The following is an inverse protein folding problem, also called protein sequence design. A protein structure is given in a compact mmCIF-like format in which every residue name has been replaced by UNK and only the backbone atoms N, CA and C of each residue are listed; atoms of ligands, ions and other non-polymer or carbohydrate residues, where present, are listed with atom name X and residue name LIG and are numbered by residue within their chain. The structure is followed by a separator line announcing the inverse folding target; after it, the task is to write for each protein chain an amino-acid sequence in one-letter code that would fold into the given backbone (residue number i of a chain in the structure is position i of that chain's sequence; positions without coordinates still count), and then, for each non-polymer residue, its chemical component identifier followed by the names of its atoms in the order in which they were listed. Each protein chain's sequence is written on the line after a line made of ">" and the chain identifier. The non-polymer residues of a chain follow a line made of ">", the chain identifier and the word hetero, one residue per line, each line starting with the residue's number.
data_IF_771800131077
#
_entry.id   IF_771800131077
#
_cell.length_a   1.000
_cell.length_b   1.000
_cell.length_c   1.000
_cell.angle_alpha   90.00
_cell.angle_beta   90.00
_cell.angle_gamma   90.00
#
_symmetry.space_group_name_H-M   'P 1'
#
loop_
_entity.id
_entity.type
_entity.pdbx_description
1 polymer ?
#
# COMPACT_ATOMS: atom_id res chain seq x y z
N UNK A 1 -20.99 6.92 0.57
CA UNK A 1 -20.27 6.16 -0.10
C UNK A 1 -20.15 4.71 0.89
N UNK A 2 -20.62 3.68 0.81
CA UNK A 2 -19.49 2.65 1.66
C UNK A 2 -19.17 1.56 0.30
N UNK A 3 -18.17 0.46 0.80
CA UNK A 3 -17.23 -0.07 0.78
C UNK A 3 -17.44 -1.34 1.33
N UNK A 4 -18.06 -2.54 0.55
CA UNK A 4 -17.86 -4.02 1.17
C UNK A 4 -16.51 -5.02 1.26
N UNK A 5 -15.66 -4.37 1.56
CA UNK A 5 -13.81 -5.03 1.38
C UNK A 5 -13.90 -5.65 2.19
N UNK A 6 -13.25 -7.28 2.69
CA UNK A 6 -12.48 -7.60 3.40
C UNK A 6 -11.21 -7.63 3.52
N UNK A 7 -10.81 -7.57 4.55
CA UNK A 7 -8.96 -6.85 4.98
C UNK A 7 -7.91 -7.73 3.98
N UNK A 8 -8.18 -9.05 3.66
CA UNK A 8 -7.41 -9.70 2.48
C UNK A 8 -7.64 -9.18 1.22
N UNK A 9 -9.00 -8.48 1.06
CA UNK A 9 -9.15 -7.74 -0.40
C UNK A 9 -8.57 -7.02 -0.20
N UNK A 10 -8.00 -5.98 0.72
CA UNK A 10 -7.54 -4.73 1.03
C UNK A 10 -5.80 -4.68 0.77
N UNK A 11 -5.39 -6.02 1.51
CA UNK A 11 -3.88 -6.96 1.87
C UNK A 11 -3.61 -6.99 0.48
N UNK A 12 -4.69 -7.58 -0.90
CA UNK A 12 -3.83 -8.23 -2.09
C UNK A 12 -3.67 -7.14 -2.83
N UNK A 13 -3.89 -5.38 -2.33
CA UNK A 13 -2.86 -4.40 -3.42
C UNK A 13 -1.80 -3.90 -3.22
N UNK A 14 -1.51 -4.16 -1.16
CA UNK A 14 -0.29 -4.42 -0.99
C UNK A 14 0.75 -5.30 -1.24
N UNK A 15 0.01 -6.76 -1.34
CA UNK A 15 0.89 -7.79 -2.13
C UNK A 15 1.36 -7.11 -3.33
N UNK A 16 0.35 -7.12 -4.16
CA UNK A 16 0.20 -7.10 -5.46
C UNK A 16 1.28 -5.75 -5.85
N UNK A 17 1.82 -4.90 -5.25
CA UNK A 17 2.57 -3.32 -5.21
C UNK A 17 4.12 -3.61 -4.69
N UNK A 18 3.94 -4.61 -3.75
CA UNK A 18 5.48 -5.44 -3.22
C UNK A 18 6.08 -6.12 -4.41
N UNK A 19 5.21 -6.70 -5.38
CA UNK A 19 5.85 -7.54 -6.47
C UNK A 19 6.71 -6.78 -7.21
N UNK A 20 6.70 -5.52 -7.47
CA UNK A 20 7.53 -4.60 -8.39
C UNK A 20 8.84 -4.14 -7.87
N UNK A 21 8.83 -4.91 -6.65
CA UNK A 21 10.10 -4.88 -5.62
C UNK A 21 11.16 -3.73 -5.73
N UNK A 22 10.14 -2.66 -5.96
CA UNK A 22 10.86 -1.23 -5.86
C UNK A 22 10.53 -0.74 -4.46
N UNK A 23 11.11 0.33 -3.83
CA UNK A 23 11.66 0.69 -2.41
C UNK A 23 9.73 1.30 -2.06
N UNK A 24 9.55 0.43 -1.54
CA UNK A 24 7.68 0.78 -1.24
C UNK A 24 7.44 1.37 0.08
N UNK A 25 6.87 2.49 0.22
CA UNK A 25 6.55 3.22 1.35
C UNK A 25 5.20 2.76 1.49
N UNK A 26 4.82 2.35 2.95
CA UNK A 26 3.33 2.16 2.93
C UNK A 26 3.07 2.94 4.33
N UNK A 27 1.78 3.62 3.64
CA UNK A 27 0.86 4.66 4.96
C UNK A 27 -0.27 4.61 5.14
N UNK A 28 -1.06 4.42 6.60
CA UNK A 28 -1.94 4.73 6.66
C UNK A 28 -3.54 5.29 6.09
N UNK A 29 -4.49 5.60 6.40
CA UNK A 29 -5.23 6.68 6.01
C UNK A 29 -6.76 6.68 6.75
N UNK A 30 -7.42 6.92 6.59
CA UNK A 30 -8.35 7.08 6.94
C UNK A 30 -9.65 5.48 7.73
N UNK A 31 -10.33 5.59 8.88
CA UNK A 31 -10.96 4.58 8.69
C UNK A 31 -11.35 5.07 9.75
N UNK A 32 -13.09 4.66 10.09
CA UNK A 32 -14.03 5.37 11.16
C UNK A 32 -14.72 3.84 12.03
N UNK A 33 -14.17 2.65 11.54
CA UNK A 33 -13.99 1.46 12.41
C UNK A 33 -12.84 1.18 13.10
N UNK A 34 -12.41 1.43 14.27
CA UNK A 34 -10.98 1.31 14.88
C UNK A 34 -10.33 0.05 15.02
N UNK A 35 -11.41 -0.78 15.64
CA UNK A 35 -10.96 -2.52 15.49
C UNK A 35 -10.52 -2.78 13.93
N UNK A 36 -11.36 -2.69 12.75
CA UNK A 36 -11.76 -2.64 11.95
C UNK A 36 -10.11 -2.34 10.97
N UNK A 37 -9.90 -0.69 11.40
CA UNK A 37 -8.32 -0.32 11.20
C UNK A 37 -7.71 -0.85 11.50
N UNK A 38 -7.40 -1.08 13.07
CA UNK A 38 -6.40 -2.22 13.81
C UNK A 38 -6.01 -3.51 12.84
N UNK A 39 -7.03 -4.23 12.45
CA UNK A 39 -7.14 -5.49 12.37
C UNK A 39 -6.25 -5.31 10.15
N UNK A 40 -6.78 -4.91 10.00
CA UNK A 40 -6.04 -4.25 8.17
C UNK A 40 -4.51 -3.72 8.40
N UNK A 41 -4.65 -2.76 9.03
CA UNK A 41 -2.88 -2.98 9.34
C UNK A 41 -1.89 -4.18 9.69
N UNK A 42 -2.86 -4.73 10.44
CA UNK A 42 -1.84 -5.93 11.60
C UNK A 42 -1.77 -6.92 10.27
N UNK A 43 -3.22 -7.15 8.93
CA UNK A 43 -2.56 -7.93 7.61
C UNK A 43 -1.51 -7.35 7.35
N UNK A 44 -2.05 -6.34 6.73
CA UNK A 44 -0.78 -5.83 5.73
C UNK A 44 0.35 -5.43 6.12
N UNK A 45 0.76 -5.53 7.56
CA UNK A 45 2.39 -5.46 8.01
C UNK A 45 2.77 -6.94 8.03
N UNK A 46 1.73 -7.63 8.37
CA UNK A 46 2.03 -9.23 8.32
C UNK A 46 2.34 -9.81 6.58
N UNK A 47 1.88 -9.14 5.60
CA UNK A 47 2.59 -9.33 4.46
C UNK A 47 3.45 -8.41 3.81
N UNK A 48 4.03 -7.57 4.60
CA UNK A 48 5.21 -6.65 4.51
C UNK A 48 6.26 -7.19 4.68
N UNK A 49 6.19 -7.79 6.48
CA UNK A 49 7.22 -8.29 6.84
C UNK A 49 6.70 -9.69 7.20
N UNK A 50 7.25 -10.75 7.12
CA UNK A 50 6.46 -12.08 7.38
C UNK A 50 7.00 -12.75 9.10
N UNK A 51 7.67 -12.27 9.91
CA UNK A 51 8.03 -12.46 11.03
C UNK A 51 7.16 -12.55 12.08
N UNK A 52 6.10 -11.75 11.70
CA UNK A 52 5.23 -11.30 13.02
C UNK A 52 3.92 -12.65 12.72
N UNK A 53 3.75 -13.14 11.47
CA UNK A 53 2.78 -14.17 10.95
C UNK A 53 2.48 -15.06 12.18
N UNK A 54 3.39 -15.43 12.48
CA UNK A 54 3.61 -16.61 13.73
C UNK A 54 2.58 -16.33 14.86
N UNK A 55 2.74 -15.62 15.56
CA UNK A 55 1.69 -14.61 16.62
C UNK A 55 0.70 -15.31 16.14
N UNK A 56 -0.13 -15.71 15.62
CA UNK A 56 -1.47 -15.67 15.14
C UNK A 56 -1.34 -17.29 14.71
N UNK A 57 -1.09 -17.57 15.51
CA UNK A 57 -1.47 -19.43 15.26
C UNK A 57 -2.58 -19.49 16.46
N UNK A 58 -3.16 -20.43 16.51
CA UNK A 58 -3.34 -21.50 15.14
C UNK A 58 -4.61 -20.99 13.97
N UNK A 59 -5.28 -20.58 14.35
CA UNK A 59 -6.66 -20.13 13.31
C UNK A 59 -6.27 -18.76 12.64
N UNK A 60 -5.14 -18.15 12.92
CA UNK A 60 -4.66 -17.28 12.33
C UNK A 60 -5.83 -15.93 11.96
N UNK A 61 -6.36 -15.78 12.47
CA UNK A 61 -7.76 -15.31 12.75
C UNK A 61 -8.06 -13.88 13.11
N UNK A 62 -8.68 -12.92 12.22
CA UNK A 62 -8.98 -11.34 12.23
C UNK A 62 -10.64 -11.92 11.86
N UNK A 63 -10.96 -12.39 12.95
CA UNK A 63 -12.82 -12.55 12.67
C UNK A 63 -13.53 -11.21 12.83
N UNK A 64 -14.29 -10.85 11.46
CA UNK A 64 -15.03 -9.44 11.51
C UNK A 64 -16.86 -10.58 11.57
N UNK A 65 -17.19 -9.50 11.74
CA UNK A 65 -18.78 -9.36 11.68
C UNK A 65 -18.74 -9.22 9.93
N UNK A 66 -19.31 -10.16 9.32
CA UNK A 66 -19.73 -9.93 8.25
C UNK A 66 -20.80 -9.27 7.75
N UNK A 67 -21.48 -8.30 7.30
CA UNK A 67 -22.35 -7.61 6.69
C UNK A 67 -22.66 -7.72 5.17
N UNK A 68 -23.73 -8.06 4.94
CA UNK A 68 -24.40 -8.09 3.44
C UNK A 68 -24.67 -6.61 2.71
N UNK A 69 -23.11 -5.96 2.07
CA UNK A 69 -24.12 -4.45 1.05
C UNK A 69 -23.88 -5.19 0.16
N UNK A 70 -25.01 -5.03 -0.71
CA UNK A 70 -25.16 -5.26 -2.36
C UNK A 70 -24.30 -4.07 -2.95
N UNK A 71 -23.51 -5.47 -4.12
CA UNK A 71 -22.39 -4.62 -4.81
C UNK A 71 -22.93 -3.86 -6.20
N UNK A 72 -23.20 -2.55 -6.02
CA UNK A 72 -24.03 -1.52 -7.26
C UNK A 72 -22.81 -1.65 -8.01
N UNK A 73 -22.14 -1.90 -8.09
CA UNK A 73 -20.98 -1.84 -9.46
C UNK A 73 -21.34 -3.15 -10.36
N UNK A 74 -21.86 -2.46 -11.16
CA UNK A 74 -21.88 -3.57 -12.29
C UNK A 74 -20.61 -4.14 -13.02
N UNK A 75 -20.55 -5.13 -13.72
CA UNK A 75 -19.31 -5.67 -14.26
C UNK A 75 -19.10 -4.24 -15.71
N UNK A 76 -19.87 -4.02 -16.19
CA UNK A 76 -20.24 -3.12 -17.67
C UNK A 76 -19.69 -1.60 -17.05
N UNK A 77 -19.82 -1.47 -15.82
CA UNK A 77 -19.85 0.06 -15.59
C UNK A 77 -18.13 -0.15 -14.84
N UNK A 78 -17.76 -1.34 -14.43
CA UNK A 78 -16.03 -1.40 -13.88
C UNK A 78 -15.59 -1.30 -15.42
N UNK A 79 -15.62 -2.03 -16.30
CA UNK A 79 -15.21 -2.12 -17.39
C UNK A 79 -15.02 -0.95 -18.57
N UNK A 80 -15.74 0.47 -18.98
CA UNK A 80 -16.27 1.05 -19.26
C UNK A 80 -15.13 2.01 -18.28
N UNK A 81 -15.15 1.95 -17.25
CA UNK A 81 -14.17 3.21 -16.39
C UNK A 81 -12.56 2.66 -16.35
N UNK A 82 -12.47 1.13 -16.29
CA UNK A 82 -10.99 0.72 -17.09
C UNK A 82 -10.83 1.30 -18.19
N UNK A 83 -11.16 0.52 -19.14
CA UNK A 83 -11.16 1.27 -20.71
C UNK A 83 -10.83 2.91 -20.70
N UNK A 84 -11.28 3.64 -20.28
CA UNK A 84 -11.35 5.11 -20.07
C UNK A 84 -9.82 5.54 -18.98
N UNK A 85 -9.70 5.17 -18.43
CA UNK A 85 -8.22 4.63 -17.67
C UNK A 85 -6.71 4.41 -18.66
N UNK A 86 -7.00 3.37 -19.10
CA UNK A 86 -6.20 2.75 -19.84
C UNK A 86 -6.20 3.75 -21.16
N UNK A 87 -6.69 4.42 -21.39
CA UNK A 87 -6.48 5.38 -22.82
C UNK A 87 -6.40 6.34 -22.09
N UNK A 88 -6.21 6.94 -20.73
CA UNK A 88 -5.85 8.17 -20.52
C UNK A 88 -4.28 8.19 -20.19
N UNK A 89 -3.93 6.54 -19.78
CA UNK A 89 -3.00 6.66 -18.98
C UNK A 89 -1.43 6.15 -20.57
N UNK A 90 -1.99 6.06 -21.63
CA UNK A 90 -1.85 5.92 -23.31
C UNK A 90 -1.27 7.45 -23.33
N UNK A 91 -1.52 8.26 -23.27
CA UNK A 91 -0.86 9.91 -23.32
C UNK A 91 0.30 10.10 -22.43
N UNK A 92 0.48 8.69 -21.17
CA UNK A 92 1.67 9.43 -20.67
C UNK A 92 2.89 9.27 -21.48
N UNK A 93 3.89 10.17 -21.84
CA UNK A 93 4.82 10.00 -22.30
C UNK A 93 5.84 8.93 -21.97
N UNK A 94 6.53 7.68 -22.46
CA UNK A 94 7.01 6.53 -21.44
C UNK A 94 8.92 7.57 -21.28
N UNK A 95 8.63 7.52 -20.18
CA UNK A 95 10.48 7.89 -19.64
C UNK A 95 11.30 6.82 -20.00
N UNK A 96 12.02 6.54 -21.07
CA UNK A 96 13.22 5.48 -21.46
C UNK A 96 14.41 5.96 -19.90
N UNK A 97 14.21 4.75 -19.14
CA UNK A 97 15.92 4.60 -18.16
C UNK A 97 15.95 5.51 -17.40
N UNK A 98 15.39 5.90 -16.67
CA UNK A 98 15.60 7.33 -15.67
C UNK A 98 16.99 6.02 -14.79
N UNK A 99 17.90 6.12 -14.69
CA UNK A 99 18.89 5.07 -14.04
C UNK A 99 18.37 5.49 -12.46
N UNK A 100 17.96 4.79 -12.24
CA UNK A 100 17.87 5.09 -9.78
C UNK A 100 19.28 5.14 -9.44
N UNK A 101 20.26 6.07 -9.74
CA UNK A 101 21.32 6.54 -8.64
C UNK A 101 21.23 5.68 -6.78
N UNK A 102 21.62 5.29 -6.70
CA UNK A 102 21.51 4.15 -4.88
C UNK A 102 22.53 5.67 -4.43
N UNK A 103 21.27 6.72 -3.69
CA UNK A 103 22.26 7.91 -2.55
C UNK A 103 22.97 6.87 -1.44
N UNK A 104 24.05 7.48 -1.77
CA UNK A 104 24.61 6.77 -0.58
C UNK A 104 24.38 7.45 0.86
N UNK A 105 23.54 6.92 1.86
CA UNK A 105 23.28 7.34 2.82
C UNK A 105 24.23 8.14 4.33
N UNK A 106 25.68 7.22 3.41
CA UNK A 106 26.87 7.99 4.53
C UNK A 106 27.20 9.56 4.16
N UNK A 107 26.73 10.43 2.98
CA UNK A 107 27.23 11.42 2.78
C UNK A 107 26.03 12.56 3.14
N UNK A 108 24.57 11.58 3.72
CA UNK A 108 23.40 12.38 3.71
C UNK A 108 23.52 13.19 5.50
N UNK A 109 24.43 12.11 6.17
CA UNK A 109 24.73 12.62 7.65
C UNK A 109 26.53 13.27 7.79
N UNK A 110 26.98 13.48 6.90
CA UNK A 110 28.29 14.29 6.59
C UNK A 110 27.67 15.93 6.20
N UNK A 111 27.08 15.64 5.34
CA UNK A 111 26.52 17.53 5.30
C UNK A 111 25.60 17.94 6.19
N UNK A 112 24.91 17.40 6.50
CA UNK A 112 24.08 17.82 7.75
C UNK A 112 24.87 18.44 8.90
N UNK A 113 25.92 17.15 9.41
CA UNK A 113 26.82 17.83 10.52
C UNK A 113 27.68 18.65 10.17
N UNK A 114 28.28 19.19 9.00
CA UNK A 114 29.08 20.15 8.86
C UNK A 114 28.37 21.63 8.56
N UNK A 115 26.75 21.32 7.75
CA UNK A 115 25.93 22.21 8.05
C UNK A 115 25.88 23.32 9.40
N UNK A 116 25.48 22.16 10.49
CA UNK A 116 25.29 22.76 12.16
C UNK A 116 26.70 23.29 12.67
N UNK A 117 28.21 22.79 12.23
CA UNK A 117 29.38 23.48 12.77
C UNK A 117 29.79 24.61 12.28
N UNK A 118 29.62 25.01 10.96
CA UNK A 118 29.45 26.42 10.46
C UNK A 118 28.68 27.76 10.89
N UNK A 119 28.03 27.22 11.83
CA UNK A 119 26.89 28.82 12.09
C UNK A 119 27.05 28.39 13.95
N UNK A 120 28.35 28.42 14.08
CA UNK A 120 29.22 29.25 15.48
C UNK A 120 30.59 29.56 15.39
#
# INVERSE_FOLDING_TARGET
>A
MAFSMLFTGHAECVKFVKKFNLPLLVTGGGGYTKENVARCWTVETGILENDYIKYFVPDFSLKIPGGHIENLNTKSYISSIKVQILENLRYIQHAPSVQMQEINRKNRFKNASEKYAENY
#
